data_IF_955646960809
#
_entry.id   IF_955646960809
#
_cell.length_a   1.000
_cell.length_b   1.000
_cell.length_c   1.000
_cell.angle_alpha   90.00
_cell.angle_beta   90.00
_cell.angle_gamma   90.00
#
_symmetry.space_group_name_H-M   'P 1'
#
loop_
_entity.id
_entity.type
_entity.pdbx_description
1 polymer ?
#
# COMPACT_ATOMS: atom_id res chain seq x y z
N UNK A 1 42.61 1.59 17.80
CA UNK A 1 41.71 2.63 17.89
C UNK A 1 40.45 1.76 16.89
N UNK A 2 39.87 1.16 17.79
CA UNK A 2 38.82 0.42 16.39
C UNK A 2 37.62 0.93 15.75
N UNK A 3 37.50 1.23 14.92
CA UNK A 3 36.50 1.56 14.32
C UNK A 3 35.44 0.82 13.82
N UNK A 4 34.15 0.91 14.23
CA UNK A 4 33.00 0.51 14.67
C UNK A 4 31.52 1.03 13.71
N UNK A 5 31.70 0.88 12.68
CA UNK A 5 30.61 1.61 12.24
C UNK A 5 29.50 1.07 11.93
N UNK A 6 28.54 1.58 12.77
CA UNK A 6 26.87 1.71 12.48
C UNK A 6 26.26 2.32 11.29
N UNK A 7 26.08 1.30 10.48
CA UNK A 7 25.46 1.71 9.38
C UNK A 7 23.76 2.12 9.34
N UNK A 8 23.20 3.20 9.46
CA UNK A 8 21.97 3.13 9.13
C UNK A 8 21.13 2.96 8.04
N UNK A 9 20.22 1.73 7.87
CA UNK A 9 19.94 1.35 6.64
C UNK A 9 18.41 2.09 6.95
N UNK A 10 18.02 2.02 5.49
CA UNK A 10 16.67 2.85 5.62
C UNK A 10 15.78 1.23 4.85
N UNK A 11 15.17 1.12 5.65
CA UNK A 11 13.86 0.11 5.62
C UNK A 11 12.73 0.39 4.68
N UNK A 12 11.82 -0.24 3.91
CA UNK A 12 10.85 0.77 3.37
C UNK A 12 9.24 0.13 3.85
N UNK A 13 9.23 -0.62 4.79
CA UNK A 13 8.11 -1.27 4.99
C UNK A 13 7.22 -0.60 6.25
N UNK A 14 7.88 0.71 7.40
CA UNK A 14 7.00 1.33 8.64
C UNK A 14 8.04 2.21 8.78
N UNK A 15 7.29 3.45 9.69
CA UNK A 15 7.78 4.32 9.70
C UNK A 15 9.47 4.35 10.51
N UNK A 16 10.09 5.70 10.70
CA UNK A 16 11.48 5.77 10.83
C UNK A 16 11.10 5.07 12.15
N UNK A 17 12.11 3.70 12.85
CA UNK A 17 12.57 4.28 13.88
C UNK A 17 13.76 3.39 14.09
N UNK A 18 14.84 3.65 14.32
CA UNK A 18 16.07 3.21 14.89
C UNK A 18 16.21 2.67 16.22
N UNK A 19 15.96 1.40 16.46
CA UNK A 19 16.35 0.99 17.63
C UNK A 19 17.78 0.27 17.65
N UNK A 20 18.72 0.44 18.99
CA UNK A 20 18.00 0.55 20.58
C UNK A 20 17.59 2.29 20.91
N UNK A 21 18.14 3.05 20.12
CA UNK A 21 18.19 4.36 21.08
C UNK A 21 16.70 5.28 20.25
N UNK A 22 16.05 5.66 21.24
CA UNK A 22 14.92 6.45 20.64
C UNK A 22 15.28 7.45 20.24
N UNK A 23 15.97 8.05 19.65
CA UNK A 23 16.10 9.25 19.49
C UNK A 23 15.48 10.27 18.46
N UNK A 24 14.64 10.94 18.63
CA UNK A 24 14.06 11.85 17.06
C UNK A 24 15.10 12.32 16.37
N UNK A 25 14.90 11.86 15.01
CA UNK A 25 15.40 12.54 14.15
C UNK A 25 15.59 14.19 13.60
N UNK A 26 15.71 14.61 14.33
CA UNK A 26 15.72 16.28 14.30
C UNK A 26 17.15 17.19 14.26
N UNK A 27 17.86 16.93 13.02
CA UNK A 27 18.38 18.19 12.81
C UNK A 27 19.53 17.97 11.77
N UNK A 28 19.18 18.79 10.67
CA UNK A 28 20.08 19.81 9.80
C UNK A 28 21.60 19.84 9.53
N UNK A 29 21.86 19.86 8.46
CA UNK A 29 23.29 20.20 7.57
C UNK A 29 24.76 19.60 7.72
N UNK A 30 24.52 18.86 6.80
CA UNK A 30 25.30 18.31 5.80
C UNK A 30 24.88 17.54 3.92
N UNK A 31 25.68 18.06 3.46
CA UNK A 31 25.31 17.61 2.15
C UNK A 31 26.04 15.93 2.08
N UNK A 32 24.77 15.34 2.84
CA UNK A 32 25.56 13.38 2.51
C UNK A 32 25.73 13.80 1.24
N UNK A 33 26.52 12.96 0.22
CA UNK A 33 26.45 12.69 -0.59
C UNK A 33 25.51 11.31 -0.31
N UNK A 34 24.24 11.35 -0.43
CA UNK A 34 23.13 9.92 -0.71
C UNK A 34 23.94 9.29 -1.80
N UNK A 35 24.54 8.05 -1.69
CA UNK A 35 25.02 7.14 -1.93
C UNK A 35 23.48 6.53 -2.87
N UNK A 36 22.76 7.06 -3.56
CA UNK A 36 21.60 6.88 -3.68
C UNK A 36 21.55 5.44 -4.34
N UNK A 37 21.40 4.27 -4.00
CA UNK A 37 21.10 2.95 -4.06
C UNK A 37 20.80 2.07 -3.45
N UNK A 38 19.70 2.41 -2.90
CA UNK A 38 18.23 1.46 -2.92
C UNK A 38 18.23 0.58 -4.57
N UNK A 39 18.90 -0.31 -4.69
CA UNK A 39 18.26 -0.86 -5.46
C UNK A 39 16.97 -1.83 -5.02
N UNK A 40 15.91 -1.02 -5.00
CA UNK A 40 14.83 -1.78 -4.85
C UNK A 40 14.31 -2.86 -6.29
N UNK A 41 14.57 -4.03 -6.53
CA UNK A 41 13.92 -4.61 -7.15
C UNK A 41 12.56 -5.14 -7.02
N UNK A 42 11.82 -4.95 -8.19
CA UNK A 42 10.36 -4.93 -7.64
C UNK A 42 10.41 -6.93 -8.04
N UNK A 43 9.58 -7.09 -7.01
CA UNK A 43 9.17 -9.15 -6.56
C UNK A 43 8.60 -9.16 -7.56
N UNK A 44 8.03 -10.85 -7.40
CA UNK A 44 7.07 -11.24 -8.31
C UNK A 44 5.79 -10.41 -8.87
N UNK A 45 5.31 -10.42 -9.31
CA UNK A 45 3.57 -9.38 -9.54
C UNK A 45 2.75 -10.72 -9.06
N UNK A 46 1.94 -10.44 -8.03
CA UNK A 46 0.89 -11.06 -7.37
C UNK A 46 -0.57 -10.53 -8.32
N UNK A 47 -1.31 -11.55 -8.69
CA UNK A 47 -2.85 -10.86 -9.56
C UNK A 47 -3.94 -10.99 -8.67
N UNK A 48 -4.71 -10.21 -9.05
CA UNK A 48 -6.01 -10.58 -8.24
C UNK A 48 -7.16 -10.49 -9.01
N UNK A 49 -7.61 -11.20 -9.44
CA UNK A 49 -8.88 -11.44 -10.35
C UNK A 49 -10.01 -10.33 -9.97
N UNK A 50 -10.76 -9.83 -10.56
CA UNK A 50 -11.88 -9.08 -9.91
C UNK A 50 -12.79 -9.52 -11.34
N UNK A 51 -14.14 -8.84 -10.56
CA UNK A 51 -15.48 -9.09 -11.79
C UNK A 51 -15.44 -8.45 -12.83
N UNK A 52 -16.63 -8.63 -13.86
CA UNK A 52 -16.32 -7.85 -15.14
C UNK A 52 -16.07 -6.23 -15.88
N UNK A 53 -15.19 -6.42 -16.03
CA UNK A 53 -15.04 -5.01 -16.86
C UNK A 53 -14.75 -4.30 -15.57
N UNK A 54 -13.59 -4.04 -14.89
CA UNK A 54 -13.34 -2.97 -14.06
C UNK A 54 -12.85 -1.54 -14.60
N UNK A 55 -13.35 -0.65 -13.80
CA UNK A 55 -13.65 0.87 -14.73
C UNK A 55 -12.48 1.45 -13.57
N UNK A 56 -13.14 1.85 -12.35
CA UNK A 56 -12.54 2.84 -10.98
C UNK A 56 -11.88 1.68 -10.30
N UNK A 57 -10.54 1.96 -9.84
CA UNK A 57 -10.15 1.82 -8.31
C UNK A 57 -9.80 2.42 -7.18
N UNK A 58 -10.00 2.50 -6.33
CA UNK A 58 -9.78 3.33 -4.99
C UNK A 58 -8.77 2.64 -4.11
N UNK A 59 -7.90 3.01 -3.53
CA UNK A 59 -7.27 2.38 -2.19
C UNK A 59 -7.40 3.21 -1.16
N UNK A 60 -7.86 3.04 0.00
CA UNK A 60 -7.90 3.52 1.00
C UNK A 60 -8.33 2.56 2.11
N UNK A 61 -8.09 2.61 3.26
CA UNK A 61 -8.53 1.73 4.63
C UNK A 61 -10.37 1.99 5.37
N UNK A 62 -10.62 0.93 4.59
CA UNK A 62 -12.29 0.66 4.72
C UNK A 62 -12.55 0.32 6.06
N UNK A 63 -12.14 -0.65 6.68
CA UNK A 63 -12.08 -1.23 7.57
C UNK A 63 -11.70 -0.77 9.24
N UNK A 64 -10.99 0.16 9.00
CA UNK A 64 -10.21 0.78 10.36
C UNK A 64 -9.42 0.13 10.51
N UNK A 65 -8.48 -0.78 10.06
CA UNK A 65 -7.59 -1.36 10.67
C UNK A 65 -6.09 -0.80 10.66
N UNK A 66 -6.36 0.12 9.86
CA UNK A 66 -4.91 0.43 9.61
C UNK A 66 -3.86 0.40 8.18
N UNK A 67 -4.89 -0.76 7.78
CA UNK A 67 -3.97 -0.96 6.54
C UNK A 67 -4.89 -0.69 5.29
N UNK A 68 -4.20 -0.66 4.03
CA UNK A 68 -5.04 0.34 2.83
C UNK A 68 -4.97 -0.83 2.08
N UNK A 69 -6.54 -0.64 2.08
CA UNK A 69 -7.11 -1.62 1.41
C UNK A 69 -7.96 -1.51 -0.39
N UNK A 70 -8.49 -2.32 -1.19
CA UNK A 70 -8.59 -1.88 -2.70
C UNK A 70 -9.87 -2.24 -2.72
N UNK A 71 -10.62 -0.54 -3.66
CA UNK A 71 -11.99 -0.95 -3.62
C UNK A 71 -11.96 -0.75 -5.26
N UNK A 72 -12.76 -2.00 -6.31
CA UNK A 72 -12.70 -1.67 -7.27
C UNK A 72 -14.14 -1.66 -8.06
N UNK A 73 -14.66 -0.96 -8.70
CA UNK A 73 -15.83 -0.51 -9.49
C UNK A 73 -15.67 -1.44 -10.46
N UNK A 74 -16.66 -2.15 -10.85
CA UNK A 74 -17.10 -3.80 -11.43
C UNK A 74 -17.96 -3.15 -12.58
N UNK A 75 -17.99 -2.48 -13.41
CA UNK A 75 -18.86 -1.87 -14.83
C UNK A 75 -19.57 -2.77 -15.07
N UNK A 76 -19.20 -3.94 -16.06
CA UNK A 76 -19.98 -5.20 -16.51
C UNK A 76 -20.68 -6.12 -15.43
N UNK A 77 -20.03 -6.26 -14.27
CA UNK A 77 -20.36 -6.97 -13.22
C UNK A 77 -21.52 -6.02 -12.36
N UNK A 78 -22.04 -4.54 -12.85
CA UNK A 78 -22.75 -4.00 -11.80
C UNK A 78 -22.53 -4.20 -10.22
N UNK A 79 -21.52 -4.29 -10.10
CA UNK A 79 -21.01 -4.39 -8.55
C UNK A 79 -19.94 -3.62 -8.43
N UNK A 80 -19.34 -3.06 -6.33
CA UNK A 80 -18.28 -2.87 -6.38
C UNK A 80 -17.60 -4.13 -5.46
N UNK A 81 -16.56 -4.72 -5.95
CA UNK A 81 -15.42 -5.37 -4.99
C UNK A 81 -14.71 -4.60 -3.95
N UNK A 82 -14.45 -5.29 -3.16
CA UNK A 82 -13.61 -4.73 -1.92
C UNK A 82 -12.67 -5.85 -1.67
N UNK A 83 -11.56 -5.47 -1.72
CA UNK A 83 -10.25 -6.46 -1.11
C UNK A 83 -9.43 -5.50 -0.02
N UNK A 84 -10.03 -6.76 1.42
CA UNK A 84 -9.28 -6.52 2.27
C UNK A 84 -8.09 -6.95 2.75
N UNK A 85 -6.74 -5.72 3.04
CA UNK A 85 -5.46 -6.56 3.10
C UNK A 85 -5.33 -6.23 4.76
N UNK A 86 -4.82 -8.10 5.04
CA UNK A 86 -4.71 -8.00 6.52
C UNK A 86 -3.06 -7.57 7.11
N UNK A 87 -2.79 -6.70 6.61
CA UNK A 87 -0.86 -5.98 6.97
C UNK A 87 -0.32 -6.66 6.36
N UNK A 88 -0.10 -8.14 5.41
CA UNK A 88 0.85 -8.71 5.09
C UNK A 88 1.33 -8.24 3.64
N UNK A 89 0.99 -7.52 3.03
CA UNK A 89 0.94 -7.06 1.66
C UNK A 89 0.24 -8.24 0.43
N UNK A 90 -0.85 -8.71 0.89
CA UNK A 90 -1.32 -10.11 0.31
C UNK A 90 -3.22 -9.15 0.81
N UNK A 91 -3.92 -9.20 -0.50
CA UNK A 91 -5.24 -9.15 -0.33
C UNK A 91 -6.17 -10.66 -0.20
N UNK A 92 -7.18 -10.33 0.01
CA UNK A 92 -8.34 -11.38 0.45
C UNK A 92 -9.24 -11.41 -0.94
N UNK A 93 -9.53 -13.00 -1.14
CA UNK A 93 -10.90 -13.12 -2.27
C UNK A 93 -11.69 -11.98 -2.12
N UNK A 94 -11.86 -11.28 -3.58
CA UNK A 94 -13.12 -9.79 -3.48
C UNK A 94 -14.26 -10.47 -2.75
N UNK A 95 -14.65 -9.51 -1.94
CA UNK A 95 -15.99 -9.72 -1.18
C UNK A 95 -16.77 -8.33 -2.45
N UNK A 96 -17.60 -8.91 -2.91
CA UNK A 96 -18.64 -8.28 -3.68
C UNK A 96 -20.30 -7.62 -3.45
N UNK A 97 -20.58 -6.20 -4.05
CA UNK A 97 -21.74 -5.33 -3.41
C UNK A 97 -22.45 -5.27 -4.86
N UNK A 98 -23.37 -5.26 -4.54
CA UNK A 98 -24.56 -4.90 -5.98
C UNK A 98 -24.42 -3.63 -6.05
N UNK A 99 -24.69 -3.10 -7.02
CA UNK A 99 -24.91 -1.61 -7.54
C UNK A 99 -26.14 -1.21 -8.10
N UNK A 100 -27.10 -2.34 -7.78
CA UNK A 100 -27.98 -2.48 -8.83
C UNK A 100 -27.95 -2.78 -10.23
N UNK A 101 -29.14 -3.67 -10.96
CA UNK A 101 -28.84 -4.38 -12.46
C UNK A 101 -28.81 -2.89 -13.46
N UNK A 102 -27.89 -2.93 -14.21
CA UNK A 102 -27.85 -1.98 -15.14
C UNK A 102 -26.91 -0.82 -14.42
N UNK A 103 -26.42 -0.66 -13.43
CA UNK A 103 -25.76 0.24 -12.37
C UNK A 103 -24.58 0.93 -13.81
N UNK A 104 -24.00 0.16 -13.87
CA UNK A 104 -22.78 0.48 -14.11
C UNK A 104 -21.56 1.08 -13.97
N UNK A 105 -21.51 0.96 -12.96
CA UNK A 105 -20.58 2.01 -11.94
C UNK A 105 -19.11 2.27 -13.13
N UNK A 106 -18.63 3.59 -12.38
CA UNK A 106 -17.89 4.20 -13.48
C UNK A 106 -16.44 4.86 -12.62
N UNK A 107 -17.29 5.32 -11.71
CA UNK A 107 -15.95 6.32 -10.60
C UNK A 107 -16.41 5.74 -9.09
N UNK A 108 -15.08 5.95 -8.46
CA UNK A 108 -15.45 5.73 -6.97
C UNK A 108 -15.01 7.13 -6.15
N UNK A 109 -15.13 7.83 -5.37
CA UNK A 109 -14.23 8.33 -4.37
C UNK A 109 -14.52 7.96 -3.37
N UNK A 110 -13.48 8.01 -2.17
CA UNK A 110 -13.29 8.01 -0.60
C UNK A 110 -13.25 9.17 0.15
N UNK A 111 -14.18 9.39 1.37
CA UNK A 111 -14.17 10.58 1.98
C UNK A 111 -12.79 11.12 2.54
#
# INVERSE_FOLDING_TARGET
>A
MFDTIEECFCDFSSMIRCHPFNFPCTSRTTPRKLKSQCNATFGVPVTYSTSSTPRAIVAADVNADGNVDIIVANNGGNNVGVFINAGTGTFSIQMTYSTGASSAPNSLTTA
#
